data_IF_934947948255
#
_entry.id   IF_934947948255
#
_cell.length_a   1.000
_cell.length_b   1.000
_cell.length_c   1.000
_cell.angle_alpha   90.00
_cell.angle_beta   90.00
_cell.angle_gamma   90.00
#
_symmetry.space_group_name_H-M   'P 1'
#
loop_
_entity.id
_entity.type
_entity.pdbx_description
1 polymer ?
#
# COMPACT_ATOMS: atom_id res chain seq x y z
N UNK A 1 7.22 -2.25 12.75
CA UNK A 1 6.78 -1.02 13.34
C UNK A 1 6.01 -0.01 12.66
N UNK A 2 5.58 0.28 11.81
CA UNK A 2 4.75 1.37 10.97
C UNK A 2 3.45 0.79 11.64
N UNK A 3 2.57 -0.65 11.32
CA UNK A 3 2.03 -0.45 12.29
C UNK A 3 1.55 -0.89 13.17
N UNK A 4 2.22 -1.20 14.13
CA UNK A 4 2.50 -0.85 15.59
C UNK A 4 2.07 0.69 15.88
N UNK A 5 2.94 1.29 15.11
CA UNK A 5 2.06 2.79 16.10
C UNK A 5 1.13 3.09 14.84
N UNK A 6 0.91 2.85 14.04
CA UNK A 6 -0.73 2.94 13.52
C UNK A 6 -2.06 2.33 14.68
N UNK A 7 -1.73 0.97 14.75
CA UNK A 7 -2.34 0.40 16.02
C UNK A 7 -2.31 1.12 17.40
N UNK A 8 -1.25 2.16 17.67
CA UNK A 8 -1.19 2.94 18.56
C UNK A 8 -1.75 4.62 18.50
N UNK A 9 -1.65 4.96 17.34
CA UNK A 9 -2.82 6.08 17.08
C UNK A 9 -3.83 5.78 17.04
N UNK A 10 -4.39 4.88 17.10
CA UNK A 10 -5.89 4.55 16.97
C UNK A 10 -6.29 4.37 18.54
N UNK A 11 -5.33 3.36 18.92
CA UNK A 11 -5.71 3.52 20.44
C UNK A 11 -5.62 4.55 21.35
N UNK A 12 -5.21 5.65 21.00
CA UNK A 12 -4.54 7.16 21.81
C UNK A 12 -5.77 8.04 21.54
N UNK A 13 -6.19 8.17 20.15
CA UNK A 13 -7.40 8.65 19.17
C UNK A 13 -8.78 8.37 20.38
N UNK A 14 -8.96 6.79 20.27
CA UNK A 14 -10.15 6.42 21.30
C UNK A 14 -9.65 7.05 22.84
N UNK A 15 -8.66 7.33 23.03
CA UNK A 15 -8.65 7.45 24.45
C UNK A 15 -8.37 8.78 24.65
N UNK A 16 -8.71 9.60 23.97
CA UNK A 16 -8.64 11.16 23.71
C UNK A 16 -7.81 11.80 24.01
N UNK A 17 -6.11 11.29 23.90
CA UNK A 17 -4.92 11.26 24.26
C UNK A 17 -4.26 11.90 22.82
N UNK A 18 -4.61 12.84 22.26
CA UNK A 18 -4.69 13.17 20.93
C UNK A 18 -2.53 13.59 20.98
N UNK A 19 -1.98 14.32 21.63
CA UNK A 19 -1.00 14.62 21.65
C UNK A 19 0.00 13.06 21.69
N UNK A 20 -0.76 12.27 21.95
CA UNK A 20 0.49 11.17 22.01
C UNK A 20 0.41 10.56 20.35
N UNK A 21 -1.23 10.53 19.89
CA UNK A 21 -1.34 10.74 18.18
C UNK A 21 -0.51 11.14 17.68
N UNK A 22 -0.25 12.44 18.10
CA UNK A 22 0.17 12.95 17.29
C UNK A 22 1.56 13.11 16.88
N UNK A 23 2.15 12.32 18.71
CA UNK A 23 3.55 12.05 18.30
C UNK A 23 3.71 10.92 17.58
N UNK A 24 3.23 10.01 17.50
CA UNK A 24 3.18 8.50 17.16
C UNK A 24 3.38 9.19 15.37
N UNK A 25 1.92 10.21 14.60
CA UNK A 25 1.92 10.28 13.37
C UNK A 25 3.14 11.14 12.56
N UNK A 26 3.89 11.94 13.76
CA UNK A 26 5.36 12.25 13.25
C UNK A 26 6.30 11.26 13.48
N UNK A 27 6.44 10.47 14.30
CA UNK A 27 7.10 9.02 13.81
C UNK A 27 7.14 8.37 12.56
N UNK A 28 5.63 8.07 12.75
CA UNK A 28 5.30 7.52 11.01
C UNK A 28 6.05 8.18 9.92
N UNK A 29 5.63 9.94 9.83
CA UNK A 29 5.93 10.43 8.75
C UNK A 29 7.53 10.33 8.58
N UNK A 30 8.53 10.59 9.89
CA UNK A 30 9.90 10.15 9.84
C UNK A 30 10.06 8.52 9.22
N UNK A 31 9.65 7.78 10.09
CA UNK A 31 9.81 6.48 8.91
C UNK A 31 9.35 6.39 7.84
N UNK A 32 8.15 7.05 7.20
CA UNK A 32 8.00 7.22 5.24
C UNK A 32 8.98 7.96 4.85
N UNK A 33 9.82 9.02 5.65
CA UNK A 33 10.75 9.86 5.01
C UNK A 33 11.80 9.14 4.40
N UNK A 34 12.09 7.40 5.44
CA UNK A 34 12.80 6.51 4.38
C UNK A 34 12.31 5.93 3.68
N UNK A 35 11.27 6.08 2.99
CA UNK A 35 10.64 5.14 2.02
C UNK A 35 10.27 6.05 0.90
N UNK A 36 10.36 4.87 -0.20
CA UNK A 36 10.17 5.64 -1.61
C UNK A 36 8.80 6.74 -1.52
N UNK A 37 8.47 7.55 -2.20
CA UNK A 37 7.28 8.29 -2.38
C UNK A 37 6.06 7.48 -2.48
N UNK A 38 5.17 7.80 -1.89
CA UNK A 38 3.85 6.83 -1.89
C UNK A 38 3.19 6.93 -3.56
N UNK A 39 3.09 6.07 -4.26
CA UNK A 39 2.03 5.92 -5.15
C UNK A 39 0.84 6.61 -5.57
N UNK A 40 -0.03 7.51 -6.09
CA UNK A 40 -1.15 7.80 -5.69
C UNK A 40 -2.00 6.46 -6.14
N UNK A 41 -3.54 6.10 -6.27
CA UNK A 41 -4.47 5.34 -6.99
C UNK A 41 -4.35 5.58 -8.18
N UNK A 42 -4.04 6.71 -8.98
CA UNK A 42 -4.21 6.89 -10.23
C UNK A 42 -2.85 5.73 -11.18
N UNK A 43 -1.41 6.25 -10.29
CA UNK A 43 -0.37 5.70 -10.27
C UNK A 43 -0.11 4.15 -10.55
N UNK A 44 -1.14 3.38 -9.15
CA UNK A 44 -1.51 2.44 -8.54
C UNK A 44 -1.91 1.77 -9.79
N UNK A 45 -3.21 2.17 -10.42
CA UNK A 45 -4.11 1.50 -11.29
C UNK A 45 -3.00 1.47 -12.65
N UNK A 46 -2.38 2.90 -13.07
CA UNK A 46 -1.30 2.45 -14.44
C UNK A 46 -0.63 1.20 -14.56
N UNK A 47 -0.13 1.46 -13.19
CA UNK A 47 0.93 0.42 -13.13
C UNK A 47 0.25 -1.39 -13.07
N UNK A 48 -0.68 -1.26 -12.58
CA UNK A 48 -1.07 -2.43 -12.84
C UNK A 48 -1.70 -3.20 -14.32
N UNK A 49 -2.71 -1.33 -14.57
CA UNK A 49 -3.07 -2.26 -15.67
C UNK A 49 -1.45 -2.76 -16.67
N UNK A 50 -0.65 -2.08 -16.88
CA UNK A 50 0.54 -2.27 -17.58
C UNK A 50 1.38 -3.58 -17.09
N UNK A 51 1.23 -4.08 -15.97
CA UNK A 51 1.64 -5.34 -15.37
C UNK A 51 0.58 -6.36 -15.59
N UNK A 52 -0.54 -6.36 -16.17
CA UNK A 52 -1.26 -7.58 -16.68
C UNK A 52 -1.18 -7.86 -17.95
N UNK A 53 -0.93 -6.53 -18.95
CA UNK A 53 -0.66 -6.27 -20.28
C UNK A 53 0.35 -7.28 -20.14
N UNK A 54 1.99 -7.18 -19.66
CA UNK A 54 3.23 -7.85 -19.69
C UNK A 54 2.78 -9.50 -19.18
N UNK A 55 1.78 -9.36 -17.88
CA UNK A 55 1.91 -10.77 -18.18
C UNK A 55 0.88 -11.79 -18.57
N UNK A 56 0.07 -11.24 -19.66
CA UNK A 56 -0.89 -12.02 -20.05
C UNK A 56 -1.87 -12.09 -19.24
N UNK A 57 -2.09 -12.07 -18.51
CA UNK A 57 -3.18 -12.11 -17.02
C UNK A 57 -4.81 -11.88 -17.89
N UNK A 58 -5.58 -12.86 -17.58
CA UNK A 58 -6.69 -12.60 -17.77
C UNK A 58 -7.87 -13.05 -17.23
N UNK A 59 -7.22 -13.47 -16.09
CA UNK A 59 -8.51 -13.99 -14.92
C UNK A 59 -7.54 -13.67 -13.32
N UNK A 60 -8.62 -13.99 -12.18
CA UNK A 60 -8.23 -13.65 -11.09
C UNK A 60 -7.07 -15.25 -11.01
N UNK A 61 -7.06 -16.08 -11.20
CA UNK A 61 -6.47 -17.27 -11.10
C UNK A 61 -4.83 -17.06 -11.46
N UNK A 62 -4.72 -15.71 -12.32
CA UNK A 62 -3.69 -15.37 -12.73
C UNK A 62 -2.69 -14.20 -11.80
N UNK A 63 -3.95 -13.53 -10.83
CA UNK A 63 -3.40 -12.69 -9.74
C UNK A 63 -2.03 -12.93 -8.91
N UNK A 64 -1.89 -14.06 -8.65
CA UNK A 64 -0.44 -14.03 -8.30
C UNK A 64 1.30 -13.85 -9.15
N UNK A 65 0.81 -14.24 -10.57
CA UNK A 65 1.41 -14.15 -11.61
C UNK A 65 1.70 -12.56 -11.60
N UNK A 66 0.59 -11.48 -11.39
CA UNK A 66 0.22 -10.00 -12.00
C UNK A 66 1.07 -9.50 -10.21
N UNK A 67 0.87 -9.63 -9.22
CA UNK A 67 1.57 -9.79 -7.59
C UNK A 67 3.09 -9.65 -7.78
N UNK A 68 3.59 -10.80 -8.69
CA UNK A 68 5.01 -11.39 -8.67
C UNK A 68 5.60 -10.14 -9.21
N UNK A 69 4.90 -9.82 -10.74
CA UNK A 69 5.49 -9.24 -11.78
C UNK A 69 5.57 -7.40 -11.04
N UNK A 70 4.59 -7.03 -10.49
CA UNK A 70 4.56 -5.86 -9.87
C UNK A 70 5.10 -5.45 -8.49
N UNK A 71 5.61 -6.12 -7.39
CA UNK A 71 5.91 -6.49 -6.41
C UNK A 71 7.32 -5.46 -6.87
N UNK A 72 8.14 -5.81 -7.65
CA UNK A 72 9.73 -4.85 -7.70
C UNK A 72 9.12 -3.34 -8.22
N UNK A 73 8.38 -3.04 -8.91
CA UNK A 73 7.95 -2.05 -9.56
C UNK A 73 7.53 -1.15 -8.37
N UNK A 74 6.59 -1.26 -7.13
CA UNK A 74 5.60 -0.72 -6.35
C UNK A 74 6.52 -0.73 -4.87
N UNK A 75 7.87 -1.44 -5.02
CA UNK A 75 8.65 -1.96 -3.76
C UNK A 75 8.07 -0.49 -2.47
N UNK A 76 7.99 -0.74 -1.48
CA UNK A 76 8.12 0.66 -0.50
C UNK A 76 6.70 1.59 -1.06
N UNK A 77 6.33 1.77 -2.14
CA UNK A 77 5.99 2.55 -2.86
C UNK A 77 4.41 2.84 -2.74
N UNK A 78 3.49 1.67 -2.18
CA UNK A 78 2.75 0.86 -2.05
C UNK A 78 2.51 -0.27 -1.31
N UNK A 79 1.64 -0.47 -0.42
CA UNK A 79 0.63 -1.52 0.57
C UNK A 79 0.20 -2.71 -0.56
N UNK A 80 1.15 -3.96 0.01
CA UNK A 80 0.42 -4.97 -0.44
C UNK A 80 -1.24 -4.95 -0.74
N UNK A 81 -1.79 -4.51 0.22
CA UNK A 81 -3.41 -4.77 0.48
C UNK A 81 -3.96 -4.02 -0.94
N UNK A 82 -3.68 -2.64 -0.59
CA UNK A 82 -4.25 -1.41 -2.02
C UNK A 82 -3.61 -2.30 -3.29
N UNK A 83 -2.68 -2.70 -3.56
CA UNK A 83 -1.89 -3.41 -4.97
C UNK A 83 -2.81 -5.07 -5.12
N UNK A 84 -3.54 -5.60 -4.30
CA UNK A 84 -4.20 -6.69 -4.12
C UNK A 84 -5.67 -6.33 -5.01
N UNK A 85 -6.17 -5.46 -4.39
CA UNK A 85 -7.66 -4.80 -4.34
C UNK A 85 -7.63 -4.31 -5.92
N UNK A 86 -6.45 -3.73 -6.06
CA UNK A 86 -6.88 -2.79 -7.31
C UNK A 86 -6.42 -3.98 -8.56
N UNK A 87 -5.32 -4.81 -8.20
CA UNK A 87 -5.39 -6.29 -9.38
C UNK A 87 -6.63 -6.84 -8.96
N UNK A 88 -7.48 -7.28 -7.96
CA UNK A 88 -8.26 -7.76 -8.23
C UNK A 88 -9.68 -6.79 -9.04
N UNK A 89 -9.67 -5.81 -9.02
CA UNK A 89 -10.42 -5.26 -9.30
C UNK A 89 -10.24 -5.22 -11.07
N UNK A 90 -9.17 -4.90 -11.71
CA UNK A 90 -8.69 -4.64 -13.36
C UNK A 90 -9.20 -6.31 -13.75
N UNK A 91 -9.35 -7.73 -13.05
CA UNK A 91 -9.43 -8.43 -13.49
C UNK A 91 -10.35 -9.53 -13.48
N UNK A 92 -11.17 -8.74 -12.69
CA UNK A 92 -12.83 -8.82 -12.38
C UNK A 92 -13.50 -8.71 -13.72
#
# INVERSE_FOLDING_TARGET
>A
QVKQRQDSIESFERGGRAELAEKEKSEISILNGYLPAALSGEEIGRLVRETIAETGATSKAQMGAVMKALGPKVAGQADGRTLSQEVQRQLA
#
